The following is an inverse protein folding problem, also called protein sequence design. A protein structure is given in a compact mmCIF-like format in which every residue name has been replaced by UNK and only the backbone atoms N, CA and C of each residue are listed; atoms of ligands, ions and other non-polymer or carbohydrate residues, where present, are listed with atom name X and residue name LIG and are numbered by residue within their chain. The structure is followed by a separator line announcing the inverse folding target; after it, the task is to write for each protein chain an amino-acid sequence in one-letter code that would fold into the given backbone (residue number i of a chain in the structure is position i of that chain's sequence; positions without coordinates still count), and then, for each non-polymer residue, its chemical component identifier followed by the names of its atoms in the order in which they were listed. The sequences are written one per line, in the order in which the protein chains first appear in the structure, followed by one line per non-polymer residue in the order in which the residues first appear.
data_IF_977149621900
#
_entry.id   IF_977149621900
#
_cell.length_a   1.000
_cell.length_b   1.000
_cell.length_c   1.000
_cell.angle_alpha   90.00
_cell.angle_beta   90.00
_cell.angle_gamma   90.00
#
_symmetry.space_group_name_H-M   'P 1'
#
loop_
_entity.id
_entity.type
_entity.pdbx_description
1 polymer ?
#
# COMPACT_ATOMS: atom_id res chain seq x y z
N UNK A 1 -20.16 -16.33 -6.70
CA UNK A 1 -20.51 -14.99 -6.03
C UNK A 1 -19.50 -13.81 -6.13
N UNK A 2 -18.41 -14.39 -5.84
CA UNK A 2 -17.36 -12.93 -5.56
C UNK A 2 -17.23 -12.23 -7.42
N UNK A 3 -17.16 -13.36 -7.92
CA UNK A 3 -16.67 -12.55 -9.35
C UNK A 3 -17.77 -11.58 -9.95
N UNK A 4 -19.36 -11.78 -9.43
CA UNK A 4 -20.85 -11.10 -9.62
C UNK A 4 -20.80 -10.44 -9.28
N UNK A 5 -20.23 -10.12 -8.22
CA UNK A 5 -19.98 -8.65 -7.14
C UNK A 5 -19.28 -7.59 -7.91
N UNK A 6 -17.86 -8.40 -7.88
CA UNK A 6 -17.14 -7.62 -8.11
C UNK A 6 -17.58 -6.80 -10.06
N UNK A 7 -18.04 -7.63 -10.71
CA UNK A 7 -18.62 -7.30 -12.03
C UNK A 7 -19.79 -6.00 -12.08
N UNK A 8 -20.75 -5.98 -10.84
CA UNK A 8 -21.51 -5.59 -10.19
C UNK A 8 -21.04 -3.93 -9.80
N UNK A 9 -20.04 -4.15 -9.32
CA UNK A 9 -19.45 -2.74 -8.63
C UNK A 9 -19.02 -2.56 -10.02
N UNK A 10 -18.14 -2.95 -10.50
CA UNK A 10 -17.26 -2.22 -11.97
C UNK A 10 -17.96 -1.40 -12.88
N UNK A 11 -19.10 -2.04 -13.26
CA UNK A 11 -20.65 -1.42 -14.04
C UNK A 11 -20.84 0.07 -12.70
N UNK A 12 -21.35 -0.02 -11.95
CA UNK A 12 -21.90 0.67 -11.30
C UNK A 12 -20.81 1.74 -10.83
N UNK A 13 -19.66 1.85 -10.49
CA UNK A 13 -18.65 2.36 -11.03
C UNK A 13 -18.43 3.11 -12.05
N UNK A 14 -18.40 2.05 -13.28
CA UNK A 14 -18.06 2.90 -14.39
C UNK A 14 -19.68 4.16 -14.62
N UNK A 15 -20.29 4.06 -14.36
CA UNK A 15 -21.54 5.36 -14.67
C UNK A 15 -21.11 6.58 -13.34
N UNK A 16 -20.07 6.41 -12.61
CA UNK A 16 -19.35 7.59 -11.49
C UNK A 16 -18.27 8.54 -12.29
N UNK A 17 -19.20 9.97 -12.58
CA UNK A 17 -18.20 10.61 -13.19
C UNK A 17 -17.19 10.97 -12.41
N UNK A 18 -15.75 10.62 -12.29
CA UNK A 18 -14.86 10.99 -11.50
C UNK A 18 -14.75 12.35 -11.47
N UNK A 19 -14.98 13.60 -11.99
CA UNK A 19 -15.05 15.17 -12.03
C UNK A 19 -15.19 15.28 -10.89
N UNK A 20 -16.13 14.65 -9.82
CA UNK A 20 -16.69 14.69 -8.76
C UNK A 20 -14.78 14.21 -7.58
N UNK A 21 -14.59 13.30 -8.38
CA UNK A 21 -12.87 13.16 -6.92
C UNK A 21 -12.01 14.54 -7.91
N UNK A 22 -12.14 14.23 -8.52
CA UNK A 22 -11.56 16.27 -9.25
C UNK A 22 -11.67 17.61 -7.96
N UNK A 23 -13.04 18.00 -8.44
CA UNK A 23 -13.54 18.94 -7.52
C UNK A 23 -13.73 19.21 -6.07
N UNK A 24 -13.89 17.70 -5.63
CA UNK A 24 -14.19 18.05 -3.98
C UNK A 24 -13.05 17.23 -3.26
N UNK A 25 -12.16 18.40 -2.65
CA UNK A 25 -10.45 18.13 -2.38
C UNK A 25 -11.15 17.37 -0.47
N UNK A 26 -12.01 17.88 0.04
CA UNK A 26 -12.26 17.59 1.17
C UNK A 26 -12.85 16.09 1.19
N UNK A 27 -13.96 15.64 0.33
CA UNK A 27 -13.76 14.12 0.07
C UNK A 27 -13.10 12.94 0.11
N UNK A 28 -12.56 13.39 -0.52
CA UNK A 28 -10.80 12.69 -0.85
C UNK A 28 -10.02 12.54 0.20
N UNK A 29 -9.94 13.36 0.95
CA UNK A 29 -8.70 13.81 1.95
C UNK A 29 -10.14 12.82 3.26
N UNK A 30 -11.41 13.19 3.48
CA UNK A 30 -11.86 12.09 4.12
C UNK A 30 -12.27 10.85 4.15
N UNK A 31 -12.20 10.43 2.67
CA UNK A 31 -12.34 9.11 2.73
C UNK A 31 -10.65 8.58 2.94
N UNK A 32 -9.58 9.11 2.91
CA UNK A 32 -8.41 8.61 3.00
C UNK A 32 -8.43 8.83 4.75
N UNK A 33 -8.94 9.63 5.43
CA UNK A 33 -8.84 9.48 6.54
C UNK A 33 -9.46 8.19 7.83
N UNK A 34 -10.97 7.83 6.76
CA UNK A 34 -11.68 6.96 6.92
C UNK A 34 -11.24 5.16 6.51
N UNK A 35 -10.36 5.63 5.96
CA UNK A 35 -9.38 4.39 5.22
C UNK A 35 -8.02 4.26 6.13
N UNK A 36 -7.34 4.90 6.62
CA UNK A 36 -6.62 5.02 7.60
C UNK A 36 -7.48 4.45 9.24
N UNK A 37 -8.09 5.36 9.39
CA UNK A 37 -8.86 4.63 10.49
C UNK A 37 -9.62 3.40 10.52
N UNK A 38 -9.92 2.41 9.17
CA UNK A 38 -10.17 1.40 9.54
C UNK A 38 -8.84 0.63 9.46
N UNK A 39 -7.60 0.55 9.18
CA UNK A 39 -6.09 0.14 8.93
C UNK A 39 -5.92 0.25 10.62
N UNK A 40 -6.34 0.98 11.20
CA UNK A 40 -6.09 1.23 12.65
C UNK A 40 -6.74 0.27 13.66
N UNK A 41 -8.14 0.31 13.43
CA UNK A 41 -9.53 -1.24 13.73
C UNK A 41 -8.91 -2.24 13.96
N UNK A 42 -8.26 -2.39 12.19
CA UNK A 42 -7.43 -3.91 12.12
C UNK A 42 -6.26 -4.40 13.36
N UNK A 43 -5.67 -3.73 14.15
CA UNK A 43 -4.63 -3.95 15.25
C UNK A 43 -5.91 -4.66 16.25
N UNK A 44 -6.99 -4.32 16.29
CA UNK A 44 -7.97 -4.77 17.35
C UNK A 44 -9.31 -6.12 17.35
N UNK A 45 -8.23 -6.39 15.95
CA UNK A 45 -8.89 -7.91 15.00
C UNK A 45 -8.17 -9.03 15.36
N UNK A 46 -8.93 -10.01 15.04
CA UNK A 46 -8.15 -11.06 14.79
C UNK A 46 -7.05 -11.92 14.45
N UNK A 47 -5.94 -12.11 14.81
CA UNK A 47 -4.58 -12.55 14.00
C UNK A 47 -5.13 -13.45 13.25
N UNK A 48 -4.73 -13.49 12.02
CA UNK A 48 -4.89 -14.39 10.70
C UNK A 48 -3.72 -14.26 10.38
N UNK A 49 -2.72 -15.89 10.49
CA UNK A 49 -1.40 -16.25 9.94
C UNK A 49 -0.88 -15.40 10.46
N UNK A 50 -0.67 -15.12 11.88
CA UNK A 50 0.25 -14.10 12.62
C UNK A 50 0.54 -12.66 11.46
N UNK A 51 -0.68 -12.20 11.20
CA UNK A 51 -0.85 -10.49 10.57
C UNK A 51 -2.16 -10.07 11.19
N UNK A 52 -2.69 -9.12 11.67
CA UNK A 52 -3.82 -8.10 11.92
C UNK A 52 -4.10 -7.30 10.89
N UNK A 53 -4.39 -8.14 9.72
CA UNK A 53 -4.98 -6.93 8.43
C UNK A 53 -6.40 -7.75 8.22
N UNK A 54 -6.99 -8.53 8.77
CA UNK A 54 -8.17 -8.90 8.20
C UNK A 54 -9.30 -8.39 9.14
N UNK A 55 -10.45 -7.77 8.70
CA UNK A 55 -11.48 -7.41 9.92
C UNK A 55 -12.39 -8.98 9.35
N UNK A 56 -12.81 -9.47 10.12
CA UNK A 56 -13.91 -10.59 10.16
C UNK A 56 -15.34 -10.25 10.83
N UNK A 57 -16.33 -9.75 9.76
CA UNK A 57 -17.70 -9.66 10.28
C UNK A 57 -18.77 -10.96 9.67
N UNK A 58 -19.37 -11.81 10.33
CA UNK A 58 -20.62 -12.18 9.74
C UNK A 58 -19.64 -13.35 8.92
N UNK A 59 -18.64 -13.70 9.00
CA UNK A 59 -18.01 -14.81 7.97
C UNK A 59 -17.76 -14.02 6.40
N UNK A 60 -17.59 -12.79 6.25
CA UNK A 60 -16.97 -12.24 5.10
C UNK A 60 -15.42 -11.60 5.67
N UNK A 61 -14.97 -11.87 4.76
CA UNK A 61 -13.00 -11.05 5.70
C UNK A 61 -13.19 -9.77 4.70
N UNK A 62 -12.60 -8.57 5.00
CA UNK A 62 -12.20 -7.64 4.62
C UNK A 62 -11.04 -6.96 4.71
N UNK A 63 -10.31 -6.67 3.84
CA UNK A 63 -8.70 -5.97 4.37
C UNK A 63 -8.84 -4.79 3.98
N UNK A 64 -8.48 -3.99 5.06
CA UNK A 64 -8.87 -2.49 4.53
C UNK A 64 -7.43 -1.87 3.90
N UNK A 65 -6.58 -2.49 4.17
CA UNK A 65 -5.50 -2.20 2.99
C UNK A 65 -5.55 -2.40 1.48
N UNK A 66 -6.73 -2.94 0.69
CA UNK A 66 -7.02 -3.24 -0.25
C UNK A 66 -7.69 -1.71 -0.23
N UNK A 67 -8.36 -1.55 0.30
CA UNK A 67 -9.11 -0.04 0.14
C UNK A 67 -8.21 0.81 0.21
N UNK A 68 -6.91 0.87 1.06
CA UNK A 68 -6.22 2.28 1.53
C UNK A 68 -5.45 2.63 0.46
N UNK A 69 -5.13 1.43 -0.21
CA UNK A 69 -4.17 1.17 -1.46
C UNK A 69 -4.62 2.13 -2.55
N UNK A 70 -5.93 1.85 -3.18
CA UNK A 70 -6.82 2.86 -3.93
C UNK A 70 -7.15 4.18 -3.89
N UNK A 71 -7.36 4.14 -2.65
CA UNK A 71 -7.22 5.71 -2.09
C UNK A 71 -6.22 6.74 -2.10
N UNK A 72 -4.99 5.84 -1.44
CA UNK A 72 -3.82 6.56 -1.75
C UNK A 72 -3.51 6.92 -3.33
N UNK A 73 -4.13 5.69 -4.05
CA UNK A 73 -4.14 6.52 -5.75
C UNK A 73 -4.41 7.43 -5.88
N UNK A 74 -5.93 7.74 -5.32
CA UNK A 74 -6.97 8.74 -5.90
C UNK A 74 -6.35 9.84 -5.48
N UNK A 75 -5.82 9.62 -4.01
CA UNK A 75 -5.31 11.10 -3.36
C UNK A 75 -4.01 11.91 -4.27
N UNK A 76 -2.95 10.77 -4.37
CA UNK A 76 -1.87 11.26 -5.47
C UNK A 76 -2.41 11.65 -6.45
N UNK A 77 -3.05 10.68 -7.44
CA UNK A 77 -3.18 11.37 -8.82
C UNK A 77 -4.15 12.88 -8.57
N UNK A 78 -5.08 12.74 -7.82
CA UNK A 78 -5.65 14.38 -7.30
C UNK A 78 -4.32 15.80 -6.68
N UNK A 79 -3.54 15.30 -6.26
CA UNK A 79 -2.32 16.11 -5.99
C UNK A 79 -1.84 16.45 -6.84
N UNK A 80 -1.19 15.33 -7.57
CA UNK A 80 -0.73 15.66 -8.70
C UNK A 80 -1.07 16.65 -9.86
N UNK A 81 -2.29 16.25 -10.23
CA UNK A 81 -3.25 16.57 -11.41
C UNK A 81 -3.79 18.27 -11.11
N UNK A 82 -3.03 18.32 -10.00
CA UNK A 82 -3.64 20.23 -9.46
C UNK A 82 -2.28 21.00 -9.41
N UNK A 83 -1.41 20.52 -9.94
CA UNK A 83 0.09 21.07 -9.84
C UNK A 83 0.93 20.92 -10.52
N UNK A 84 0.41 20.07 -12.00
CA UNK A 84 0.99 19.68 -13.26
C UNK A 84 2.38 20.48 -13.42
N UNK A 85 3.02 21.70 -12.96
CA UNK A 85 4.11 22.67 -13.05
C UNK A 85 5.45 22.23 -12.38
N UNK A 86 5.26 21.86 -10.98
CA UNK A 86 5.87 22.25 -9.73
C UNK A 86 6.32 20.99 -9.36
N UNK A 87 6.37 19.43 -9.57
CA UNK A 87 6.86 18.34 -9.48
C UNK A 87 8.05 18.12 -9.24
N UNK A 88 8.99 19.35 -9.57
CA UNK A 88 10.40 19.43 -9.14
C UNK A 88 10.84 19.82 -8.20
N UNK A 89 9.92 20.63 -7.23
CA UNK A 89 10.47 21.25 -6.05
C UNK A 89 10.41 19.74 -5.08
N UNK A 90 11.40 19.71 -4.60
CA UNK A 90 11.26 18.59 -2.89
C UNK A 90 10.24 19.35 -2.30
N UNK A 91 9.21 20.37 -1.74
CA UNK A 91 8.18 20.38 -1.30
C UNK A 91 6.99 19.24 -1.43
N UNK A 92 6.72 19.22 -2.55
CA UNK A 92 5.76 18.36 -3.39
C UNK A 92 5.88 16.82 -2.93
N UNK A 93 7.11 16.45 -3.60
CA UNK A 93 7.79 14.88 -2.88
C UNK A 93 7.39 14.66 -1.26
N UNK A 94 7.71 15.35 0.00
CA UNK A 94 7.72 15.75 1.23
C UNK A 94 6.61 15.81 1.61
N UNK A 95 5.41 16.60 0.98
CA UNK A 95 3.86 16.57 1.02
C UNK A 95 3.15 14.79 0.73
N UNK A 96 3.42 14.72 -0.63
CA UNK A 96 3.17 13.31 -0.68
C UNK A 96 3.65 11.80 -0.08
N UNK A 97 5.20 12.12 0.44
CA UNK A 97 5.64 10.95 1.34
C UNK A 97 5.06 10.82 2.60
N UNK A 98 4.45 12.40 3.42
CA UNK A 98 3.52 12.46 4.30
C UNK A 98 2.12 11.63 4.30
N UNK A 99 1.38 11.77 3.11
CA UNK A 99 0.80 11.05 2.82
C UNK A 99 0.57 9.12 2.80
N UNK A 100 1.87 9.49 1.97
CA UNK A 100 2.38 7.71 1.70
C UNK A 100 2.45 7.25 3.29
N UNK A 101 3.58 7.87 4.10
CA UNK A 101 4.02 6.98 5.69
C UNK A 101 3.13 7.39 6.30
N UNK A 102 2.28 7.50 6.38
CA UNK A 102 1.21 7.20 7.28
C UNK A 102 0.41 5.91 7.49
N UNK A 103 -0.63 5.88 6.21
CA UNK A 103 -0.86 4.16 5.95
C UNK A 103 0.02 2.87 6.23
N UNK A 104 1.25 3.32 5.38
CA UNK A 104 2.38 2.53 5.29
C UNK A 104 2.93 1.98 7.00
N UNK A 105 3.12 3.01 7.56
CA UNK A 105 3.65 2.75 8.74
C UNK A 105 2.34 1.98 9.78
N UNK A 106 1.39 2.29 9.53
CA UNK A 106 0.32 1.31 10.19
C UNK A 106 0.26 -0.08 9.84
N UNK A 107 0.37 -0.08 8.71
CA UNK A 107 0.59 -1.33 7.39
C UNK A 107 2.13 -2.38 7.69
N UNK A 108 3.29 -1.79 8.21
CA UNK A 108 4.30 -2.01 8.98
C UNK A 108 4.18 -2.49 9.89
N UNK A 109 3.77 -2.12 10.99
CA UNK A 109 3.32 -2.52 12.65
C UNK A 109 2.18 -3.41 12.65
N UNK A 110 1.77 -3.72 11.20
CA UNK A 110 0.64 -4.91 11.28
C UNK A 110 1.44 -5.96 10.90
N UNK A 111 2.94 -6.19 10.60
CA UNK A 111 3.59 -7.72 10.32
C UNK A 111 3.11 -7.86 9.02
N UNK A 112 2.52 -6.94 8.14
CA UNK A 112 2.11 -7.40 6.88
C UNK A 112 3.00 -6.86 5.73
N UNK A 113 4.58 -7.35 5.42
CA UNK A 113 5.45 -6.87 4.46
C UNK A 113 4.54 -7.31 3.07
N UNK A 114 3.87 -7.91 2.69
CA UNK A 114 3.09 -7.71 1.48
C UNK A 114 2.53 -6.59 1.17
N UNK A 115 1.71 -6.06 2.07
CA UNK A 115 0.58 -5.19 1.89
C UNK A 115 1.53 -3.54 1.20
N UNK A 116 3.10 -3.79 2.64
CA UNK A 116 3.92 -2.70 2.77
C UNK A 116 4.69 -2.46 1.13
N UNK A 117 4.71 -3.88 0.81
CA UNK A 117 6.06 -3.59 -0.37
C UNK A 117 5.01 -2.79 -1.73
N UNK A 118 3.74 -2.87 -1.98
CA UNK A 118 2.75 -2.84 -2.19
C UNK A 118 2.47 -1.16 -2.72
N UNK A 119 2.44 -0.81 -1.15
CA UNK A 119 2.16 0.57 -0.90
C UNK A 119 3.51 1.33 -1.04
N UNK A 120 4.51 0.84 -1.20
CA UNK A 120 5.56 1.73 -1.25
C UNK A 120 5.73 1.76 -3.32
N UNK A 121 5.63 0.29 -3.97
CA UNK A 121 5.36 0.28 -4.92
C UNK A 121 4.41 1.30 -5.78
N UNK A 122 3.19 1.40 -5.34
CA UNK A 122 2.14 2.25 -5.75
C UNK A 122 2.74 4.11 -5.43
N UNK A 123 3.37 4.19 -4.15
CA UNK A 123 4.04 5.62 -4.10
C UNK A 123 5.36 5.63 -5.06
N UNK A 124 6.25 4.98 -5.43
CA UNK A 124 7.14 4.85 -6.19
C UNK A 124 6.79 5.27 -7.69
N UNK A 125 5.92 4.31 -7.80
CA UNK A 125 5.10 4.25 -9.26
C UNK A 125 4.03 5.96 -9.69
N UNK A 126 3.78 6.35 -8.96
CA UNK A 126 3.20 7.26 -8.91
C UNK A 126 3.81 9.04 -8.84
N UNK A 127 4.75 8.98 -8.16
CA UNK A 127 6.13 9.85 -8.04
C UNK A 127 6.73 9.87 -9.87
N UNK A 128 6.84 8.76 -10.08
CA UNK A 128 7.43 8.32 -11.63
C UNK A 128 6.80 8.91 -12.53
N UNK A 129 5.30 8.60 -12.35
CA UNK A 129 4.02 8.86 -13.57
C UNK A 129 3.92 10.38 -13.64
N UNK A 130 4.37 11.19 -12.01
CA UNK A 130 4.01 12.34 -12.46
C UNK A 130 5.47 13.06 -12.48
N UNK A 131 6.20 12.69 -13.52
CA UNK A 131 7.87 12.99 -13.38
C UNK A 131 8.52 13.68 -12.77
N UNK A 132 8.86 12.95 -11.79
CA UNK A 132 9.86 13.64 -10.67
C UNK A 132 10.86 13.63 -11.34
N UNK A 133 12.02 14.38 -10.97
CA UNK A 133 13.14 14.74 -11.22
C UNK A 133 14.00 13.66 -10.73
N UNK A 134 15.34 13.18 -11.98
CA UNK A 134 15.61 11.91 -11.74
C UNK A 134 17.05 11.33 -10.33
N UNK A 135 17.41 12.94 -9.89
CA UNK A 135 18.10 13.05 -8.51
C UNK A 135 17.16 12.91 -7.37
N UNK A 136 15.95 13.50 -7.57
CA UNK A 136 15.29 13.31 -6.26
C UNK A 136 15.27 11.51 -5.85
N UNK A 137 14.46 11.17 -7.43
CA UNK A 137 14.10 10.06 -7.58
C UNK A 137 15.27 8.96 -6.92
N UNK A 138 16.73 9.34 -7.28
CA UNK A 138 17.66 8.55 -6.79
C UNK A 138 18.00 8.49 -5.55
N UNK A 139 17.57 9.99 -5.21
CA UNK A 139 17.93 10.16 -3.38
C UNK A 139 16.67 9.09 -3.15
N UNK A 140 15.66 9.13 -3.29
CA UNK A 140 14.54 8.55 -2.30
C UNK A 140 14.80 7.04 -2.95
N UNK A 141 15.14 6.51 -3.51
CA UNK A 141 15.64 4.96 -3.81
C UNK A 141 16.97 4.56 -3.17
N UNK A 142 17.91 5.29 -2.87
CA UNK A 142 19.50 5.05 -2.23
C UNK A 142 18.62 5.14 -0.74
N UNK A 143 18.07 6.13 -0.13
CA UNK A 143 17.59 6.42 1.06
C UNK A 143 16.41 5.03 1.48
N UNK A 144 15.58 4.13 0.49
CA UNK A 144 14.92 3.21 0.82
C UNK A 144 15.86 2.20 0.69
N UNK A 145 16.97 2.12 0.33
CA UNK A 145 17.77 0.60 0.53
C UNK A 145 18.36 0.69 1.60
N UNK A 146 18.65 1.96 2.13
CA UNK A 146 19.49 1.95 2.86
C UNK A 146 18.26 1.93 4.46
N UNK A 147 17.07 2.31 4.41
CA UNK A 147 16.09 1.85 5.42
C UNK A 147 15.75 0.87 5.15
N UNK A 148 15.47 -0.60 4.40
CA UNK A 148 15.35 -1.95 3.96
C UNK A 148 16.71 -2.44 4.55
N UNK A 149 17.79 -2.08 4.30
CA UNK A 149 18.92 -3.10 4.96
C UNK A 149 18.94 -2.92 6.86
N UNK A 150 18.29 -1.00 7.43
CA UNK A 150 18.62 -1.20 8.29
C UNK A 150 17.67 -1.60 9.22
N UNK A 151 16.10 -2.12 8.60
CA UNK A 151 14.78 -2.78 8.64
C UNK A 151 15.19 -4.35 8.78
N UNK A 152 16.21 -4.71 8.03
CA UNK A 152 16.30 -6.01 7.62
C UNK A 152 17.27 -6.51 9.14
N UNK A 153 18.28 -5.92 9.74
CA UNK A 153 19.24 -5.63 10.54
C UNK A 153 18.18 -6.17 11.81
N UNK A 154 17.36 -4.85 12.10
CA UNK A 154 16.66 -4.22 13.20
C UNK A 154 15.20 -4.70 13.59
N UNK A 155 14.65 -4.41 12.45
CA UNK A 155 12.89 -4.37 12.49
C UNK A 155 12.61 -5.41 12.16
N UNK A 156 12.72 -6.35 10.84
CA UNK A 156 12.06 -7.47 10.57
C UNK A 156 12.15 -8.83 11.94
N UNK A 157 11.23 -9.46 11.82
CA UNK A 157 11.03 -10.47 12.86
C UNK A 157 11.70 -11.65 11.81
N UNK A 158 12.22 -12.91 12.92
CA UNK A 158 12.77 -13.88 12.14
C UNK A 158 11.38 -14.91 10.96
N UNK A 159 10.25 -14.07 10.85
CA UNK A 159 9.53 -15.20 10.07
C UNK A 159 9.49 -14.46 8.81
N UNK A 160 9.23 -12.97 8.79
CA UNK A 160 9.55 -11.92 7.97
C UNK A 160 10.41 -12.04 7.06
N UNK A 161 11.67 -12.58 7.60
CA UNK A 161 12.78 -12.61 6.78
C UNK A 161 12.76 -13.92 6.22
N UNK A 162 12.47 -14.92 6.75
CA UNK A 162 11.95 -16.32 6.38
C UNK A 162 11.14 -16.40 5.54
N UNK A 163 9.79 -15.35 5.15
CA UNK A 163 9.62 -15.45 4.12
C UNK A 163 9.99 -14.91 2.58
N UNK A 164 10.55 -13.87 2.82
CA UNK A 164 11.92 -13.00 2.23
C UNK A 164 12.67 -13.86 1.60
N UNK A 165 13.52 -15.12 2.46
CA UNK A 165 14.14 -16.03 1.54
C UNK A 165 13.66 -17.09 1.38
N UNK A 166 12.45 -17.49 1.59
CA UNK A 166 12.00 -18.39 0.86
C UNK A 166 11.37 -17.97 -0.73
N UNK A 167 10.97 -16.72 -0.48
CA UNK A 167 10.46 -16.15 -2.34
C UNK A 167 11.82 -16.47 -3.10
N UNK A 168 12.68 -15.91 -2.52
CA UNK A 168 14.08 -15.92 -3.21
C UNK A 168 14.98 -17.22 -3.32
N UNK A 169 14.71 -18.26 -3.03
CA UNK A 169 15.38 -19.58 -2.82
C UNK A 169 13.89 -20.51 -2.06
N UNK A 170 13.15 -20.89 -2.89
CA UNK A 170 11.91 -21.79 -2.31
C UNK A 170 12.25 -23.17 -2.15
N UNK A 171 13.64 -23.52 -2.50
CA UNK A 171 13.74 -24.83 -2.67
C UNK A 171 14.92 -25.07 -1.17
N UNK A 172 14.67 -24.16 -0.63
CA UNK A 172 14.98 -24.25 0.76
C UNK A 172 14.39 -24.94 1.93
N UNK A 173 13.06 -24.56 1.69
CA UNK A 173 11.59 -25.03 2.07
C UNK A 173 10.72 -25.53 1.99
N UNK A 174 10.91 -26.70 1.18
CA UNK A 174 9.76 -27.37 -0.04
C UNK A 174 8.61 -27.50 0.48
N UNK A 175 8.66 -27.70 2.01
CA UNK A 175 7.46 -28.75 2.16
C UNK A 175 6.31 -27.26 3.16
N UNK A 176 7.70 -26.25 3.78
CA UNK A 176 6.61 -25.07 4.45
C UNK A 176 6.69 -23.69 3.99
N UNK A 177 7.09 -22.46 3.82
CA UNK A 177 7.03 -21.40 3.46
C UNK A 177 7.40 -21.48 1.27
N UNK A 178 7.91 -21.99 1.23
CA UNK A 178 8.24 -22.62 -0.23
C UNK A 178 7.72 -23.35 -1.07
N UNK A 179 6.62 -24.28 -0.28
CA UNK A 179 5.45 -25.24 -1.09
C UNK A 179 4.48 -24.53 -2.03
N UNK A 180 3.89 -23.05 -1.43
CA UNK A 180 2.79 -22.57 -2.38
C UNK A 180 3.43 -22.05 -3.75
N UNK A 181 5.26 -21.77 -3.73
CA UNK A 181 5.69 -21.08 -4.88
C UNK A 181 6.35 -22.11 -5.77
N UNK A 182 6.36 -23.20 -4.98
CA UNK A 182 6.95 -24.21 -6.33
C UNK A 182 5.32 -25.12 -7.01
N UNK A 183 4.39 -24.89 -6.52
CA UNK A 183 3.29 -25.11 -7.04
C UNK A 183 2.54 -24.08 -8.15
N UNK A 184 2.67 -22.60 -7.87
CA UNK A 184 2.33 -21.78 -8.86
C UNK A 184 3.18 -21.34 -9.70
#
# INVERSE_FOLDING_TARGET
IFIAIGLSIMIVLSFFNYRYLKNYSLMVLGIYFVSVFLLLLTFYSQTVRGVNSWIIFGGLSIEPAELAKLVLIVLMAKYFSQRHVQINDFRHIVVVAIYFSLPFAVIFLQPDLGSSIIFLAIWLGMLMAAGINKRHLFLIVSVGVLAGYSAWLFALQPYQKTRITSFLNPHNDPRGSGYNIIQS
#
